data_IF_462760202610
#
_entry.id   IF_462760202610
#
_cell.length_a   1.000
_cell.length_b   1.000
_cell.length_c   1.000
_cell.angle_alpha   90.00
_cell.angle_beta   90.00
_cell.angle_gamma   90.00
#
_symmetry.space_group_name_H-M   'P 1'
#
loop_
_entity.id
_entity.type
_entity.pdbx_description
1 polymer ?
#
# COMPACT_ATOMS: atom_id res chain seq x y z
N UNK A 1 19.54 3.66 -64.12
CA UNK A 1 18.23 3.11 -64.25
C UNK A 1 18.52 1.77 -63.31
N UNK A 2 17.64 1.01 -62.88
CA UNK A 2 16.16 1.23 -61.87
C UNK A 2 16.97 0.61 -60.59
N UNK A 3 16.41 1.51 -59.58
CA UNK A 3 15.40 1.69 -58.62
C UNK A 3 14.58 0.22 -58.51
N UNK A 4 14.13 -0.52 -57.48
CA UNK A 4 13.76 -1.55 -57.03
C UNK A 4 13.90 -1.01 -55.17
N UNK A 5 12.82 -0.39 -55.06
CA UNK A 5 12.10 -0.08 -53.47
C UNK A 5 11.73 -1.42 -52.85
N UNK A 6 12.31 -2.00 -51.65
CA UNK A 6 11.92 -3.19 -50.91
C UNK A 6 11.52 -1.96 -49.54
N UNK A 7 9.84 -1.96 -49.89
CA UNK A 7 9.08 -1.47 -48.43
C UNK A 7 9.38 -2.59 -47.41
N UNK A 8 9.78 -2.12 -46.26
CA UNK A 8 9.78 -2.76 -44.99
C UNK A 8 8.30 -2.91 -44.56
N UNK A 9 7.98 -3.66 -44.12
CA UNK A 9 6.74 -4.15 -43.33
C UNK A 9 6.71 -3.59 -42.20
N UNK A 10 6.25 -2.19 -41.82
CA UNK A 10 5.77 -1.22 -40.98
C UNK A 10 4.63 -2.05 -40.15
N UNK A 11 4.54 -3.21 -39.36
CA UNK A 11 3.05 -3.04 -38.52
C UNK A 11 3.34 -4.40 -38.17
N UNK A 12 3.95 -4.55 -36.51
CA UNK A 12 3.54 -5.68 -35.35
C UNK A 12 3.83 -4.58 -34.27
N UNK A 13 3.43 -3.64 -34.14
CA UNK A 13 3.69 -2.95 -32.86
C UNK A 13 2.59 -2.66 -31.76
N UNK A 14 1.48 -3.55 -32.11
CA UNK A 14 0.35 -3.39 -31.38
C UNK A 14 0.00 -4.62 -30.12
N UNK A 15 -0.35 -3.48 -29.01
CA UNK A 15 -0.80 -4.29 -27.36
C UNK A 15 0.15 -5.69 -27.09
N UNK A 16 1.43 -4.86 -26.66
CA UNK A 16 1.93 -5.41 -25.47
C UNK A 16 1.11 -3.99 -23.81
N UNK A 17 -0.16 -4.14 -23.69
CA UNK A 17 -0.31 -3.53 -22.82
C UNK A 17 -0.23 -4.16 -21.52
N UNK A 18 0.67 -3.57 -20.53
CA UNK A 18 1.58 -3.40 -19.29
C UNK A 18 -0.35 -3.39 -18.43
N UNK A 19 -1.06 -3.61 -18.86
CA UNK A 19 -2.06 -3.64 -18.02
C UNK A 19 -2.71 -5.03 -17.63
N UNK A 20 -2.33 -5.32 -15.59
CA UNK A 20 -2.66 -6.82 -15.32
C UNK A 20 -3.29 -8.30 -16.25
N UNK A 21 -2.51 -8.48 -17.01
CA UNK A 21 -3.37 -9.46 -17.63
C UNK A 21 -4.17 -10.45 -16.86
N UNK A 22 -5.21 -10.09 -16.13
CA UNK A 22 -6.57 -10.74 -15.63
C UNK A 22 -6.92 -11.82 -16.50
N UNK A 23 -7.11 -13.03 -16.17
CA UNK A 23 -7.37 -14.11 -17.06
C UNK A 23 -8.68 -13.54 -17.33
N UNK A 24 -9.24 -14.61 -18.32
CA UNK A 24 -10.51 -13.65 -18.63
C UNK A 24 -11.86 -14.11 -17.70
N UNK A 25 -12.13 -13.64 -16.66
CA UNK A 25 -13.46 -13.66 -15.43
C UNK A 25 -13.81 -11.89 -15.25
N UNK A 26 -14.94 -12.00 -14.97
CA UNK A 26 -15.42 -10.90 -14.50
C UNK A 26 -14.70 -9.56 -14.27
N UNK A 27 -15.48 -8.80 -14.15
CA UNK A 27 -14.96 -7.28 -14.32
C UNK A 27 -14.38 -6.98 -13.02
N UNK A 28 -13.23 -6.39 -12.44
CA UNK A 28 -12.35 -5.74 -11.54
C UNK A 28 -13.38 -5.78 -10.26
N UNK A 29 -14.61 -5.05 -10.78
CA UNK A 29 -15.92 -4.17 -9.64
C UNK A 29 -16.27 -5.60 -9.12
N UNK A 30 -16.36 -6.58 -9.97
CA UNK A 30 -17.16 -8.36 -9.11
C UNK A 30 -16.74 -8.83 -8.23
N UNK A 31 -14.96 -8.75 -8.41
CA UNK A 31 -13.69 -9.38 -7.44
C UNK A 31 -14.57 -8.72 -6.42
N UNK A 32 -13.79 -7.40 -6.42
CA UNK A 32 -14.10 -6.21 -5.14
C UNK A 32 -15.10 -6.26 -4.15
N UNK A 33 -16.12 -6.34 -4.95
CA UNK A 33 -17.32 -6.59 -4.21
C UNK A 33 -17.63 -7.54 -3.60
N UNK A 34 -17.81 -9.18 -3.87
CA UNK A 34 -17.19 -10.19 -3.59
C UNK A 34 -16.65 -10.23 -2.29
N UNK A 35 -15.11 -9.28 -2.52
CA UNK A 35 -14.35 -9.51 -0.94
C UNK A 35 -14.83 -8.86 0.08
N UNK A 36 -15.26 -7.65 -0.78
CA UNK A 36 -16.36 -6.70 0.41
C UNK A 36 -17.58 -7.59 0.88
N UNK A 37 -18.12 -8.91 0.50
CA UNK A 37 -18.80 -9.05 1.00
C UNK A 37 -18.52 -10.31 2.12
N UNK A 38 -17.49 -10.66 1.42
CA UNK A 38 -16.84 -11.66 2.26
C UNK A 38 -16.34 -11.33 3.96
N UNK A 39 -15.57 -9.94 3.54
CA UNK A 39 -15.77 -9.03 4.62
C UNK A 39 -16.58 -8.95 5.69
N UNK A 40 -17.55 -8.45 5.23
CA UNK A 40 -19.04 -8.13 6.32
C UNK A 40 -19.34 -9.23 7.07
N UNK A 41 -19.44 -10.56 6.13
CA UNK A 41 -19.67 -11.51 6.94
C UNK A 41 -19.07 -11.78 7.82
N UNK A 42 -17.72 -11.86 8.15
CA UNK A 42 -16.69 -12.24 8.67
C UNK A 42 -16.63 -11.37 9.91
N UNK A 43 -16.89 -10.08 9.54
CA UNK A 43 -17.16 -8.90 10.84
C UNK A 43 -18.29 -9.06 11.59
N UNK A 44 -19.39 -9.53 10.91
CA UNK A 44 -21.01 -10.14 11.63
C UNK A 44 -20.93 -11.32 12.00
N UNK A 45 -19.61 -11.98 12.63
CA UNK A 45 -19.40 -13.55 13.05
C UNK A 45 -19.71 -14.37 12.24
N UNK A 46 -20.17 -14.55 10.82
CA UNK A 46 -20.66 -15.39 9.90
C UNK A 46 -19.06 -15.97 9.59
N UNK A 47 -18.62 -16.78 10.21
CA UNK A 47 -16.75 -17.17 10.26
C UNK A 47 -16.54 -18.02 8.76
N UNK A 48 -17.35 -18.85 8.83
CA UNK A 48 -17.28 -20.27 8.33
C UNK A 48 -17.88 -19.85 6.60
N UNK A 49 -18.80 -19.21 6.61
CA UNK A 49 -19.56 -18.65 5.41
C UNK A 49 -18.55 -17.71 4.53
N UNK A 50 -17.76 -17.03 5.55
CA UNK A 50 -16.95 -16.37 5.17
C UNK A 50 -15.53 -16.55 4.49
N UNK A 51 -15.12 -17.45 4.88
CA UNK A 51 -14.18 -18.72 5.02
C UNK A 51 -14.68 -19.14 3.79
N UNK A 52 -15.54 -19.80 3.26
CA UNK A 52 -16.17 -20.54 2.35
C UNK A 52 -16.05 -19.42 0.85
N UNK A 53 -16.85 -18.43 1.05
CA UNK A 53 -16.54 -17.07 0.09
C UNK A 53 -15.21 -16.59 -0.46
N UNK A 54 -14.18 -16.94 0.92
CA UNK A 54 -12.99 -16.45 0.16
C UNK A 54 -12.25 -16.89 -0.52
N UNK A 55 -12.53 -18.81 -0.03
CA UNK A 55 -11.85 -19.51 -0.78
C UNK A 55 -12.67 -20.10 -2.30
N UNK A 56 -13.90 -19.51 -2.00
CA UNK A 56 -14.09 -19.56 -3.79
C UNK A 56 -13.97 -18.36 -4.25
N UNK A 57 -13.62 -17.02 -3.69
CA UNK A 57 -13.14 -16.17 -4.75
C UNK A 57 -11.68 -16.42 -4.98
N UNK A 58 -10.38 -17.02 -3.83
CA UNK A 58 -9.66 -17.43 -4.77
C UNK A 58 -8.99 -18.78 -5.37
N UNK A 59 -10.39 -19.58 -5.80
CA UNK A 59 -10.29 -20.65 -6.68
C UNK A 59 -10.34 -20.00 -7.79
N UNK A 60 -11.71 -19.00 -7.86
CA UNK A 60 -12.06 -18.55 -9.19
C UNK A 60 -10.85 -17.19 -9.56
N UNK A 61 -10.00 -16.80 -9.33
CA UNK A 61 -8.98 -15.81 -8.81
C UNK A 61 -7.96 -16.22 -8.04
N UNK A 62 -6.76 -17.15 -8.27
CA UNK A 62 -6.14 -17.86 -7.62
C UNK A 62 -5.06 -16.72 -7.73
N UNK A 63 -4.41 -16.21 -8.97
CA UNK A 63 -3.11 -14.97 -8.76
C UNK A 63 -3.62 -13.13 -7.75
N UNK A 64 -5.15 -13.63 -7.63
CA UNK A 64 -5.85 -12.31 -7.04
C UNK A 64 -5.28 -12.23 -5.42
N UNK A 65 -4.43 -11.89 -4.89
CA UNK A 65 -3.78 -12.03 -3.64
C UNK A 65 -4.83 -11.55 -2.75
N UNK A 66 -6.01 -10.50 -2.38
CA UNK A 66 -6.39 -10.42 -1.26
C UNK A 66 -7.40 -10.96 -0.91
N UNK A 67 -8.01 -12.17 -1.43
CA UNK A 67 -8.93 -13.02 -1.02
C UNK A 67 -8.13 -14.13 -1.07
N UNK A 68 -6.78 -14.78 -1.13
CA UNK A 68 -6.19 -15.82 -0.22
C UNK A 68 -5.85 -15.06 0.86
N UNK A 69 -5.39 -13.95 0.84
CA UNK A 69 -4.79 -13.05 2.20
C UNK A 69 -5.81 -13.22 3.40
N UNK A 70 -7.20 -12.51 2.52
CA UNK A 70 -8.42 -12.85 3.54
C UNK A 70 -8.68 -14.07 4.05
N UNK A 71 -8.72 -15.11 3.45
CA UNK A 71 -8.88 -16.55 3.75
C UNK A 71 -7.95 -16.77 4.86
N UNK A 72 -6.93 -16.79 5.33
CA UNK A 72 -5.52 -16.86 5.99
C UNK A 72 -6.22 -15.89 6.84
N UNK A 73 -6.46 -14.64 6.85
CA UNK A 73 -6.68 -13.61 8.02
C UNK A 73 -7.95 -14.59 8.62
N UNK A 74 -9.39 -14.20 8.04
CA UNK A 74 -10.41 -15.01 8.80
C UNK A 74 -10.47 -16.21 9.67
N UNK A 75 -9.35 -17.19 8.98
CA UNK A 75 -9.34 -18.27 9.46
C UNK A 75 -8.47 -18.12 10.69
N UNK A 76 -7.18 -17.32 10.34
CA UNK A 76 -6.29 -17.36 11.59
C UNK A 76 -7.21 -16.28 12.76
N UNK A 77 -7.83 -15.78 12.46
CA UNK A 77 -8.93 -15.35 13.46
C UNK A 77 -9.85 -15.96 13.98
N UNK A 78 -10.59 -17.17 13.63
CA UNK A 78 -11.59 -17.82 14.05
C UNK A 78 -11.71 -18.82 15.06
N UNK A 79 -10.54 -18.81 16.34
CA UNK A 79 -10.32 -20.18 16.80
C UNK A 79 -9.38 -20.84 16.40
N UNK A 80 -8.96 -21.83 17.21
CA UNK A 80 -7.30 -22.53 16.89
C UNK A 80 -7.66 -23.83 16.32
N UNK A 81 -9.65 -24.78 16.27
CA UNK A 81 -9.60 -25.77 16.21
C UNK A 81 -9.65 -25.31 14.26
N UNK A 82 -10.87 -24.51 13.96
CA UNK A 82 -11.16 -23.94 12.86
C UNK A 82 -9.98 -23.88 11.77
N UNK A 83 -9.03 -22.82 12.43
CA UNK A 83 -7.69 -22.64 12.10
C UNK A 83 -6.85 -23.64 11.69
N UNK A 84 -6.94 -24.84 12.54
CA UNK A 84 -6.26 -26.21 12.07
C UNK A 84 -7.27 -26.97 11.27
N UNK A 85 -8.47 -27.16 10.90
CA UNK A 85 -9.27 -27.53 9.74
C UNK A 85 -8.78 -26.88 8.51
N UNK A 86 -9.02 -25.93 8.49
CA UNK A 86 -8.17 -24.77 7.36
C UNK A 86 -6.98 -25.20 7.04
N UNK A 87 -6.02 -25.35 7.76
CA UNK A 87 -4.40 -25.26 8.04
C UNK A 87 -4.27 -26.56 7.55
N UNK A 88 -4.91 -27.70 7.31
CA UNK A 88 -5.42 -29.32 7.06
C UNK A 88 -5.79 -29.13 5.58
N UNK A 89 -6.60 -28.19 5.42
CA UNK A 89 -7.28 -28.27 3.84
C UNK A 89 -6.41 -27.65 2.87
N UNK A 90 -5.85 -26.77 2.96
CA UNK A 90 -4.84 -25.83 2.34
C UNK A 90 -3.59 -26.18 2.12
N UNK A 91 -2.76 -27.27 2.99
CA UNK A 91 -1.39 -28.30 3.34
C UNK A 91 -1.93 -29.28 2.07
N UNK A 92 -2.77 -29.83 1.75
CA UNK A 92 -3.57 -30.70 1.32
C UNK A 92 -3.49 -30.39 -0.15
N UNK A 93 -4.21 -29.44 -0.42
CA UNK A 93 -4.01 -28.39 -1.82
C UNK A 93 -2.89 -28.06 -2.32
N UNK A 94 -2.01 -27.80 -1.30
CA UNK A 94 -0.37 -27.16 -1.53
C UNK A 94 0.38 -28.58 -1.91
N UNK A 95 -0.07 -29.79 -1.23
CA UNK A 95 0.59 -30.77 -1.64
C UNK A 95 0.72 -31.40 -3.37
N UNK A 96 -1.29 -31.65 -3.24
CA UNK A 96 -1.71 -32.01 -4.67
C UNK A 96 -1.11 -30.70 -5.55
N UNK A 97 -1.44 -29.65 -5.67
CA UNK A 97 -1.03 -28.79 -6.81
C UNK A 97 -0.09 -27.89 -6.19
N UNK A 98 1.60 -28.23 -6.45
CA UNK A 98 2.86 -27.89 -6.10
C UNK A 98 2.50 -25.94 -6.27
N UNK A 99 1.87 -25.23 -7.42
CA UNK A 99 1.69 -24.00 -8.23
C UNK A 99 0.69 -23.33 -7.40
N UNK A 100 -0.34 -23.90 -6.69
CA UNK A 100 -1.48 -23.15 -6.05
C UNK A 100 -1.29 -22.32 -5.15
N UNK A 101 -1.18 -20.86 -6.04
CA UNK A 101 -0.57 -19.75 -5.56
C UNK A 101 -1.78 -19.36 -4.19
N UNK A 102 -3.23 -19.83 -4.36
CA UNK A 102 -4.57 -18.75 -3.49
C UNK A 102 -4.01 -19.77 -2.38
N UNK A 103 -3.55 -21.09 -2.58
CA UNK A 103 -3.90 -21.72 -1.28
C UNK A 103 -1.90 -21.67 -0.27
N UNK A 104 -0.85 -21.42 -1.44
CA UNK A 104 0.15 -20.87 -0.36
C UNK A 104 -0.06 -19.74 0.17
N UNK A 105 -0.32 -18.71 -0.30
CA UNK A 105 -0.87 -17.56 0.51
C UNK A 105 -1.34 -17.39 1.85
N UNK A 106 -3.13 -18.45 1.30
CA UNK A 106 -3.66 -18.49 2.06
C UNK A 106 -3.10 -19.40 3.77
N UNK A 107 -2.29 -20.36 3.45
CA UNK A 107 -1.51 -21.63 4.63
C UNK A 107 -0.36 -20.61 5.22
N UNK A 108 0.26 -19.71 3.84
CA UNK A 108 1.27 -18.66 5.23
C UNK A 108 0.82 -17.91 5.66
N UNK A 109 -0.03 -17.45 5.68
CA UNK A 109 -0.60 -16.05 6.39
C UNK A 109 -1.21 -17.02 7.95
N UNK A 110 -1.65 -18.48 7.86
CA UNK A 110 -2.39 -18.88 9.06
C UNK A 110 -0.84 -19.48 10.06
N UNK A 111 0.24 -19.87 8.68
CA UNK A 111 1.34 -20.26 9.20
C UNK A 111 2.19 -19.20 10.36
N UNK A 112 1.94 -18.19 9.72
CA UNK A 112 2.70 -17.31 10.07
C UNK A 112 1.83 -16.96 11.80
N UNK A 113 0.79 -16.23 11.75
CA UNK A 113 -0.39 -16.45 12.83
C UNK A 113 -0.08 -17.47 13.78
N UNK A 114 0.34 -18.86 13.22
CA UNK A 114 0.70 -19.97 14.27
C UNK A 114 2.24 -19.70 15.05
N UNK A 115 2.85 -18.86 14.38
CA UNK A 115 4.13 -18.82 14.84
C UNK A 115 5.60 -19.03 13.61
N UNK A 116 4.77 -20.20 12.94
CA UNK A 116 5.76 -21.22 12.00
C UNK A 116 6.27 -20.09 10.75
N UNK A 117 6.72 -18.88 11.18
CA UNK A 117 7.72 -18.21 10.28
C UNK A 117 8.31 -18.91 8.88
N UNK A 118 9.19 -19.70 9.07
CA UNK A 118 10.21 -20.57 7.93
C UNK A 118 9.23 -20.99 7.02
N UNK A 119 8.22 -21.71 7.66
CA UNK A 119 7.60 -22.17 6.73
C UNK A 119 6.37 -21.02 5.72
N UNK A 120 5.85 -20.37 6.58
CA UNK A 120 5.31 -18.88 5.90
C UNK A 120 6.05 -18.41 4.87
N UNK A 121 7.23 -17.95 5.51
CA UNK A 121 8.18 -17.59 4.13
C UNK A 121 8.46 -18.29 2.74
N UNK A 122 8.50 -19.70 2.93
CA UNK A 122 8.40 -20.49 2.19
C UNK A 122 7.68 -21.14 1.07
N UNK A 123 6.24 -20.93 1.79
CA UNK A 123 4.71 -20.81 1.08
C UNK A 123 4.86 -19.46 0.37
N UNK A 124 5.37 -18.48 0.91
CA UNK A 124 5.35 -17.30 0.39
C UNK A 124 6.12 -16.96 -1.44
N UNK A 125 7.48 -17.30 -0.91
CA UNK A 125 8.63 -17.68 -2.31
C UNK A 125 7.76 -18.87 -3.05
N UNK A 126 6.73 -19.45 -2.67
CA UNK A 126 6.34 -20.57 -3.79
C UNK A 126 5.52 -19.48 -4.84
N UNK A 127 4.39 -18.90 -3.81
CA UNK A 127 3.75 -18.06 -4.75
C UNK A 127 3.99 -17.06 -5.13
N UNK A 128 5.56 -16.44 -5.00
CA UNK A 128 5.81 -15.37 -5.91
C UNK A 128 6.27 -16.05 -7.19
N UNK A 129 6.71 -17.20 -6.77
CA UNK A 129 7.80 -17.47 -7.83
C UNK A 129 6.71 -18.70 -8.90
N UNK A 130 4.96 -18.87 -8.63
CA UNK A 130 4.43 -19.12 -9.62
C UNK A 130 3.20 -18.42 -10.25
N UNK A 131 3.82 -17.13 -10.05
CA UNK A 131 3.01 -16.06 -10.37
C UNK A 131 2.84 -14.61 -9.60
N UNK A 132 2.30 -15.17 -8.41
CA UNK A 132 1.78 -13.98 -7.14
C UNK A 132 2.47 -12.71 -7.38
N UNK A 133 1.56 -11.39 -7.97
CA UNK A 133 2.20 -10.43 -8.37
C UNK A 133 1.19 -9.37 -7.65
N UNK A 134 1.26 -9.00 -6.42
CA UNK A 134 0.52 -8.15 -5.07
C UNK A 134 1.52 -7.64 -4.17
N UNK A 135 1.29 -6.15 -4.01
CA UNK A 135 1.92 -5.21 -3.00
C UNK A 135 1.32 -5.68 -1.68
N UNK A 136 1.10 -6.36 -1.39
CA UNK A 136 0.44 -7.44 0.09
C UNK A 136 1.29 -8.45 0.24
N UNK A 137 2.47 -8.73 -0.65
CA UNK A 137 3.44 -10.36 -0.26
C UNK A 137 4.19 -9.38 0.20
N UNK A 138 4.43 -7.89 0.13
CA UNK A 138 6.01 -7.59 0.35
C UNK A 138 6.33 -7.31 1.84
N UNK A 139 4.73 -6.92 2.28
CA UNK A 139 4.99 -6.72 3.90
C UNK A 139 5.05 -8.27 4.76
N UNK A 140 4.56 -8.90 4.16
CA UNK A 140 4.32 -10.45 5.04
C UNK A 140 5.92 -11.53 4.50
N UNK A 141 6.27 -10.74 3.32
CA UNK A 141 7.86 -11.30 3.33
C UNK A 141 8.90 -10.82 4.36
N UNK A 142 9.05 -9.87 4.71
CA UNK A 142 9.70 -9.40 5.14
C UNK A 142 8.90 -9.81 6.71
N UNK A 143 8.39 -9.75 7.57
CA UNK A 143 7.46 -10.44 8.78
C UNK A 143 8.23 -11.83 8.67
N UNK A 144 8.11 -12.26 7.57
CA UNK A 144 8.18 -13.86 7.64
C UNK A 144 9.74 -14.36 7.04
N UNK A 145 10.52 -13.16 7.09
CA UNK A 145 12.04 -13.44 6.74
C UNK A 145 12.86 -13.51 7.87
N UNK A 146 14.08 -14.30 8.07
CA UNK A 146 14.95 -14.80 9.05
C UNK A 146 16.24 -13.78 8.08
N UNK A 147 16.06 -13.69 6.84
CA UNK A 147 17.51 -12.49 6.23
C UNK A 147 17.17 -11.66 5.06
N UNK A 148 16.58 -10.70 6.12
CA UNK A 148 15.78 -9.80 4.80
C UNK A 148 16.78 -9.37 3.27
N UNK A 149 18.14 -9.16 3.91
CA UNK A 149 19.02 -9.15 3.08
C UNK A 149 19.25 -10.33 1.78
N UNK A 150 19.59 -11.70 2.16
CA UNK A 150 19.12 -13.00 1.52
C UNK A 150 17.71 -12.91 0.43
N UNK A 151 16.57 -12.42 0.92
CA UNK A 151 15.52 -12.09 0.29
C UNK A 151 15.79 -11.11 -1.08
N UNK A 152 16.38 -9.89 -0.55
CA UNK A 152 16.37 -9.12 -1.58
C UNK A 152 17.28 -9.31 -2.77
N UNK A 153 18.46 -10.23 -2.34
CA UNK A 153 19.13 -11.19 -3.13
C UNK A 153 18.66 -11.87 -4.33
N UNK A 154 17.31 -12.96 -3.47
CA UNK A 154 16.67 -13.55 -4.31
C UNK A 154 15.63 -12.72 -5.19
N UNK A 155 14.91 -11.50 -4.85
CA UNK A 155 14.28 -10.57 -6.28
C UNK A 155 15.12 -10.19 -6.98
N UNK A 156 17.03 -10.32 -6.95
CA UNK A 156 17.55 -9.63 -7.80
C UNK A 156 17.45 -10.91 -8.55
N UNK A 157 17.72 -12.43 -8.63
CA UNK A 157 18.11 -13.15 -9.16
C UNK A 157 16.61 -13.48 -9.84
N UNK A 158 15.97 -13.28 -8.95
CA UNK A 158 14.19 -13.84 -10.17
C UNK A 158 14.08 -12.57 -10.88
N UNK A 159 14.81 -11.32 -10.92
CA UNK A 159 14.42 -10.18 -11.56
C UNK A 159 15.23 -10.78 -12.56
N UNK A 160 16.35 -11.33 -12.92
CA UNK A 160 17.20 -11.12 -13.99
C UNK A 160 16.23 -12.72 -15.13
N UNK A 161 15.44 -13.73 -14.47
CA UNK A 161 15.01 -14.35 -15.45
C UNK A 161 13.41 -13.73 -15.58
N UNK A 162 12.93 -12.43 -15.27
CA UNK A 162 12.02 -11.89 -15.50
C UNK A 162 12.12 -10.45 -16.00
N UNK A 163 12.41 -10.70 -17.02
CA UNK A 163 12.79 -8.96 -17.58
C UNK A 163 11.64 -8.17 -17.96
N UNK A 164 11.20 -7.49 -17.52
CA UNK A 164 10.30 -6.44 -18.20
C UNK A 164 9.00 -6.32 -17.05
N UNK A 165 8.89 -7.54 -16.09
CA UNK A 165 7.52 -7.49 -15.04
C UNK A 165 7.34 -6.50 -14.43
N UNK A 166 6.98 -5.39 -14.97
CA UNK A 166 6.91 -4.00 -14.32
C UNK A 166 6.15 -4.55 -12.62
N UNK A 167 5.04 -5.36 -12.44
CA UNK A 167 4.44 -5.98 -11.36
C UNK A 167 5.56 -6.47 -10.06
N UNK A 168 6.66 -7.37 -10.62
CA UNK A 168 7.53 -7.99 -10.24
C UNK A 168 8.25 -6.57 -9.78
N UNK A 169 8.89 -6.39 -10.43
CA UNK A 169 9.86 -5.32 -10.10
C UNK A 169 9.29 -3.88 -9.34
N UNK A 170 8.19 -3.93 -8.64
CA UNK A 170 7.23 -2.59 -8.41
C UNK A 170 7.46 -3.70 -6.53
N UNK A 171 7.18 -4.90 -6.86
CA UNK A 171 7.53 -5.54 -5.38
C UNK A 171 9.03 -5.74 -4.78
N UNK A 172 9.66 -5.70 -6.18
CA UNK A 172 11.57 -5.86 -5.58
C UNK A 172 12.13 -3.92 -4.95
N UNK A 173 11.17 -3.05 -5.24
CA UNK A 173 11.04 -1.90 -5.40
C UNK A 173 10.90 -1.73 -3.84
N UNK A 174 9.47 -1.67 -3.77
CA UNK A 174 9.26 -1.84 -2.21
C UNK A 174 10.25 -2.80 -1.39
N UNK A 175 10.28 -3.60 -1.29
CA UNK A 175 11.22 -4.57 -0.88
C UNK A 175 12.59 -3.67 -0.06
N UNK A 176 13.37 -3.26 -0.99
CA UNK A 176 14.28 -2.58 -1.02
C UNK A 176 14.04 -0.96 -0.28
N UNK A 177 13.04 -0.47 -0.83
CA UNK A 177 12.61 0.84 0.31
C UNK A 177 12.42 0.39 1.67
N UNK A 178 11.76 -0.48 1.48
CA UNK A 178 10.94 -1.36 3.23
C UNK A 178 12.68 -1.43 3.90
N UNK A 179 13.42 -1.77 3.39
CA UNK A 179 14.83 -1.75 4.02
C UNK A 179 15.86 -0.68 3.50
N UNK A 180 15.38 0.56 3.14
CA UNK A 180 15.52 1.45 3.71
C UNK A 180 16.79 1.87 2.04
N UNK A 181 16.90 0.90 1.27
CA UNK A 181 18.09 1.41 0.31
C UNK A 181 17.48 1.86 -1.32
N UNK A 182 16.93 2.98 -0.81
CA UNK A 182 16.08 3.72 -1.46
C UNK A 182 17.06 4.01 -2.76
N UNK A 183 18.18 4.31 -2.98
CA UNK A 183 19.30 4.41 -4.11
C UNK A 183 18.76 3.36 -4.93
N UNK A 184 19.20 2.51 -4.75
CA UNK A 184 18.69 0.84 -5.65
C UNK A 184 16.56 1.03 -5.81
N UNK A 185 15.94 0.85 -5.07
CA UNK A 185 14.52 0.91 -5.30
C UNK A 185 14.36 2.51 -6.62
N UNK A 186 14.50 3.04 -6.66
CA UNK A 186 14.82 4.44 -7.30
C UNK A 186 15.17 4.13 -8.35
N UNK A 187 16.36 3.04 -9.11
CA UNK A 187 17.12 3.21 -10.10
C UNK A 187 16.23 1.64 -11.00
N UNK A 188 15.53 1.26 -9.83
CA UNK A 188 14.64 0.17 -10.61
C UNK A 188 13.53 0.61 -11.14
N UNK A 189 12.82 1.20 -10.11
CA UNK A 189 11.34 2.02 -10.50
C UNK A 189 11.50 3.39 -11.75
N UNK A 190 12.63 4.12 -12.09
CA UNK A 190 12.56 4.75 -12.99
C UNK A 190 13.20 3.52 -14.28
N UNK A 191 13.57 2.77 -14.34
CA UNK A 191 14.50 1.81 -15.59
C UNK A 191 13.18 1.14 -15.88
N UNK A 192 12.06 1.18 -14.87
CA UNK A 192 10.73 0.27 -14.98
C UNK A 192 9.60 1.02 -15.90
N UNK A 193 9.43 2.61 -15.32
CA UNK A 193 9.02 3.56 -15.40
C UNK A 193 9.30 4.06 -17.23
N UNK A 194 10.68 3.99 -17.32
CA UNK A 194 11.03 3.99 -19.00
C UNK A 194 10.43 2.91 -19.88
N UNK A 195 9.74 1.64 -19.46
CA UNK A 195 9.12 0.20 -20.03
C UNK A 195 7.60 0.48 -20.14
N UNK A 196 7.27 1.04 -18.66
CA UNK A 196 6.15 1.36 -18.41
C UNK A 196 5.44 2.42 -18.02
N UNK A 197 5.28 3.70 -18.38
CA UNK A 197 5.57 4.65 -18.32
C UNK A 197 4.15 5.55 -17.31
N UNK A 198 2.85 4.40 -18.22
CA UNK A 198 1.92 4.75 -17.59
C UNK A 198 1.32 3.56 -16.04
N UNK A 199 2.50 3.06 -15.79
CA UNK A 199 1.94 2.17 -15.04
C UNK A 199 1.82 2.94 -13.28
N UNK A 200 0.46 2.61 -12.47
CA UNK A 200 0.03 3.78 -11.60
C UNK A 200 0.82 2.84 -10.18
N UNK A 201 1.22 1.67 -10.38
CA UNK A 201 1.94 1.30 -8.92
C UNK A 201 3.56 1.77 -8.95
N UNK A 202 3.86 1.33 -10.19
CA UNK A 202 5.37 2.14 -10.53
C UNK A 202 5.68 3.35 -10.20
N UNK A 203 4.59 4.85 -10.76
CA UNK A 203 4.43 6.06 -10.49
C UNK A 203 4.24 6.10 -9.04
N UNK A 204 3.41 5.36 -8.52
CA UNK A 204 3.04 6.10 -6.82
C UNK A 204 4.29 5.39 -5.99
N UNK A 205 5.22 4.29 -6.58
CA UNK A 205 6.06 4.10 -5.89
C UNK A 205 7.30 5.12 -5.95
N UNK A 206 7.29 5.68 -7.17
CA UNK A 206 8.18 6.61 -7.85
C UNK A 206 8.49 7.97 -7.11
N UNK A 207 7.06 8.43 -6.55
CA UNK A 207 6.76 9.64 -5.81
C UNK A 207 6.75 9.45 -4.42
N UNK A 208 6.88 8.25 -3.74
CA UNK A 208 7.17 7.73 -2.53
C UNK A 208 8.83 7.76 -2.24
N UNK A 209 9.60 7.22 -3.30
CA UNK A 209 10.88 7.14 -3.38
C UNK A 209 11.68 8.46 -3.28
N UNK A 210 10.97 9.61 -4.44
CA UNK A 210 11.50 10.85 -4.56
C UNK A 210 10.97 11.57 -3.63
N UNK A 211 10.22 11.63 -2.61
CA UNK A 211 9.96 12.29 -1.53
C UNK A 211 11.13 11.85 -0.58
N UNK A 212 11.29 10.79 0.14
CA UNK A 212 11.99 10.14 0.59
C UNK A 212 13.73 10.47 -0.08
N UNK A 213 14.14 10.76 -1.11
CA UNK A 213 15.09 11.64 -1.26
C UNK A 213 15.15 12.87 -1.39
N UNK A 214 13.82 13.95 -0.62
CA UNK A 214 13.58 14.97 -0.94
C UNK A 214 13.44 15.36 -2.26
N UNK A 215 13.33 14.79 -3.06
CA UNK A 215 13.49 15.53 -4.61
C UNK A 215 11.59 15.68 -4.72
N UNK A 216 10.85 17.14 -3.96
CA UNK A 216 9.44 17.17 -4.04
C UNK A 216 9.36 17.19 -5.65
N UNK A 217 9.94 18.03 -6.33
CA UNK A 217 9.44 17.98 -8.17
C UNK A 217 8.96 17.00 -8.35
N UNK A 218 9.90 16.02 -8.19
CA UNK A 218 9.87 14.50 -9.16
C UNK A 218 8.85 13.61 -8.09
N UNK A 219 8.63 14.38 -6.96
CA UNK A 219 7.58 13.34 -6.26
C UNK A 219 6.35 13.77 -6.38
N UNK A 220 6.14 15.34 -6.78
CA UNK A 220 4.86 15.94 -6.96
C UNK A 220 4.50 15.68 -8.48
N UNK A 221 4.97 15.43 -9.17
CA UNK A 221 4.53 14.89 -11.08
C UNK A 221 4.36 13.69 -10.90
N UNK A 222 5.28 12.81 -10.39
CA UNK A 222 4.64 11.38 -10.28
C UNK A 222 3.60 10.93 -9.78
N UNK A 223 3.46 11.88 -8.67
CA UNK A 223 1.85 11.56 -7.57
C UNK A 223 0.56 11.88 -8.65
N UNK A 224 1.21 13.54 -8.92
CA UNK A 224 -0.01 13.79 -9.63
C UNK A 224 -0.47 12.76 -11.51
N UNK A 225 0.48 12.25 -11.54
CA UNK A 225 0.41 11.27 -12.61
C UNK A 225 -0.09 9.96 -12.05
N UNK A 226 -0.07 9.35 -11.22
CA UNK A 226 -0.42 8.40 -10.78
C UNK A 226 -1.91 8.39 -9.80
N UNK A 227 -2.23 9.56 -9.51
CA UNK A 227 -3.50 10.11 -8.87
C UNK A 227 -4.48 9.56 -10.36
N UNK A 228 -3.93 10.25 -11.30
CA UNK A 228 -4.87 10.36 -12.72
C UNK A 228 -5.35 8.55 -13.16
N UNK A 229 -4.52 8.21 -12.94
CA UNK A 229 -4.25 6.59 -13.48
C UNK A 229 -5.00 5.54 -12.12
N UNK A 230 -5.46 5.93 -10.94
CA UNK A 230 -5.89 5.11 -10.16
C UNK A 230 -7.17 4.01 -10.39
N UNK A 231 -6.77 3.46 -10.30
CA UNK A 231 -8.44 2.16 -10.89
C UNK A 231 -9.49 2.84 -9.77
N UNK A 232 -10.75 2.65 -10.12
CA UNK A 232 -11.59 3.66 -9.27
C UNK A 232 -12.06 2.58 -8.21
N UNK A 233 -11.82 1.08 -8.38
CA UNK A 233 -12.06 -0.12 -7.62
C UNK A 233 -10.86 -0.80 -7.01
N UNK A 234 -10.80 -0.65 -5.69
CA UNK A 234 -9.73 -1.49 -5.52
C UNK A 234 -9.76 -1.92 -3.53
N UNK A 235 -9.35 -2.85 -3.46
CA UNK A 235 -9.55 -3.68 -1.72
C UNK A 235 -8.54 -2.34 -1.08
N UNK A 236 -9.12 -2.50 0.22
CA UNK A 236 -8.73 -0.78 0.98
C UNK A 236 -7.09 -1.29 1.09
N UNK A 237 -6.65 -2.59 1.94
CA UNK A 237 -5.58 -2.91 2.02
C UNK A 237 -4.40 -2.02 0.49
N UNK A 238 -5.03 -2.13 -0.50
CA UNK A 238 -4.15 -1.31 -1.36
C UNK A 238 -4.41 0.03 -1.72
N UNK A 239 -5.90 0.17 -1.39
CA UNK A 239 -6.30 1.88 -2.12
C UNK A 239 -5.98 2.78 -1.10
N UNK A 240 -5.56 2.28 0.04
CA UNK A 240 -5.86 3.72 1.55
C UNK A 240 -4.36 3.92 1.78
N UNK A 241 -3.51 2.32 1.77
CA UNK A 241 -1.86 3.07 2.06
C UNK A 241 -1.24 3.81 0.52
N UNK A 242 -1.88 3.41 -0.70
CA UNK A 242 -1.43 4.01 -1.97
C UNK A 242 -2.23 5.44 -2.07
N UNK A 243 -2.87 6.09 -1.94
CA UNK A 243 -4.15 7.21 -1.97
C UNK A 243 -3.22 8.08 -0.51
N UNK A 244 -3.04 7.05 0.39
CA UNK A 244 -2.71 8.45 1.64
C UNK A 244 -0.81 8.56 1.14
N UNK A 245 -0.56 7.52 0.12
CA UNK A 245 1.47 8.20 -0.18
C UNK A 245 0.89 9.09 -0.88
N UNK A 246 0.27 9.11 -2.11
CA UNK A 246 -0.11 9.90 -3.06
C UNK A 246 -0.26 11.40 -2.66
N UNK A 247 -1.39 11.76 -1.63
CA UNK A 247 -1.81 12.74 -0.81
C UNK A 247 -0.62 13.48 -0.34
N UNK A 248 0.70 12.48 0.66
CA UNK A 248 1.27 13.30 1.63
C UNK A 248 2.06 13.83 0.37
N UNK A 249 2.73 13.04 -0.52
CA UNK A 249 3.63 13.74 -2.02
C UNK A 249 3.04 15.44 -2.34
N UNK A 250 1.53 15.20 -3.00
CA UNK A 250 0.69 16.06 -3.40
C UNK A 250 1.04 17.51 -2.23
N UNK A 251 0.32 17.39 -0.82
CA UNK A 251 0.68 18.26 0.64
C UNK A 251 1.80 19.05 0.03
N UNK A 252 3.17 18.08 0.51
CA UNK A 252 4.36 18.45 0.58
C UNK A 252 4.98 19.57 -0.31
N UNK A 253 3.73 19.35 -1.72
CA UNK A 253 4.28 20.16 -2.95
C UNK A 253 3.52 21.73 -3.01
N UNK A 254 2.42 21.30 -1.86
CA UNK A 254 1.27 22.74 -2.28
C UNK A 254 0.28 22.44 -2.70
N UNK A 255 0.21 21.16 -3.76
CA UNK A 255 -1.53 20.61 -4.32
C UNK A 255 -2.59 19.98 -3.13
N UNK A 256 -2.98 21.31 -2.82
CA UNK A 256 -4.14 20.39 -1.40
C UNK A 256 -5.01 20.47 -2.18
N UNK A 257 -5.64 20.68 -3.31
CA UNK A 257 -6.98 20.19 -3.90
C UNK A 257 -6.52 18.63 -4.41
N UNK A 258 -5.60 17.97 -5.70
CA UNK A 258 -5.68 17.04 -5.74
C UNK A 258 -5.50 15.82 -3.78
N UNK A 259 -4.96 16.75 -3.41
CA UNK A 259 -5.07 15.62 -2.13
C UNK A 259 -5.81 15.61 -1.25
N UNK A 260 -6.95 16.44 -1.13
CA UNK A 260 -8.12 16.52 -0.46
C UNK A 260 -8.91 15.64 -1.52
N UNK A 261 -8.79 15.31 -2.80
CA UNK A 261 -9.56 14.62 -3.64
C UNK A 261 -9.42 13.07 -3.36
N UNK A 262 -8.21 12.56 -3.42
CA UNK A 262 -7.90 11.16 -2.74
C UNK A 262 -7.75 10.76 -1.33
N UNK A 263 -7.89 11.50 -0.42
CA UNK A 263 -8.79 11.67 0.63
C UNK A 263 -10.10 11.63 0.94
N UNK A 264 -10.61 12.37 0.29
CA UNK A 264 -12.22 12.22 0.55
C UNK A 264 -12.47 10.72 -0.31
N UNK A 265 -12.39 10.32 -1.25
CA UNK A 265 -12.23 9.10 -2.04
C UNK A 265 -11.33 8.01 -1.08
N UNK A 266 -11.14 7.69 0.38
CA UNK A 266 -11.08 6.58 1.03
C UNK A 266 -11.91 5.61 1.04
N UNK A 267 -12.99 6.36 1.55
CA UNK A 267 -14.27 5.82 1.77
C UNK A 267 -14.64 4.48 2.76
N UNK A 268 -15.99 4.09 3.53
CA UNK A 268 -16.02 3.30 4.27
C UNK A 268 -15.79 2.05 3.62
N UNK A 269 -14.56 0.67 3.54
CA UNK A 269 -14.99 -0.61 2.73
C UNK A 269 -14.92 -1.30 4.06
N UNK A 270 -15.20 -2.79 4.25
CA UNK A 270 -15.16 -3.86 5.26
C UNK A 270 -13.93 -4.13 4.74
N UNK A 271 -12.80 -4.71 5.39
CA UNK A 271 -11.86 -5.29 5.73
C UNK A 271 -11.87 -6.39 6.26
N UNK A 272 -10.95 -7.79 5.91
CA UNK A 272 -11.17 -8.77 7.12
C UNK A 272 -10.72 -8.99 8.23
N UNK A 273 -11.54 -9.24 9.35
CA UNK A 273 -10.71 -9.06 10.79
C UNK A 273 -8.89 -9.25 10.87
N UNK A 274 -8.24 -8.42 11.26
CA UNK A 274 -6.61 -8.65 11.28
C UNK A 274 -6.24 -8.10 10.32
N UNK A 275 -6.79 -7.52 9.20
CA UNK A 275 -6.02 -6.62 8.32
C UNK A 275 -5.52 -5.29 8.65
N UNK A 276 -4.12 -5.08 8.67
CA UNK A 276 -3.96 -3.66 8.92
C UNK A 276 -3.64 -2.39 8.31
N UNK A 277 -5.27 -2.18 7.98
CA UNK A 277 -5.41 -0.71 7.52
C UNK A 277 -5.13 0.46 8.50
N UNK A 278 -4.15 1.23 7.82
CA UNK A 278 -3.79 2.71 8.77
C UNK A 278 -5.07 3.56 8.88
N UNK A 279 -5.97 3.05 9.87
CA UNK A 279 -6.66 3.93 10.14
C UNK A 279 -6.08 5.36 10.80
N UNK A 280 -5.50 5.20 11.58
CA UNK A 280 -4.27 6.36 12.20
C UNK A 280 -3.52 7.23 10.83
N UNK A 281 -3.09 6.88 9.97
CA UNK A 281 -2.26 7.24 8.78
C UNK A 281 -3.25 8.21 8.45
N UNK A 282 -5.12 7.53 8.00
CA UNK A 282 -5.35 8.27 7.35
C UNK A 282 -6.16 9.76 8.26
N UNK A 283 -6.53 9.93 9.51
CA UNK A 283 -5.82 11.35 10.10
C UNK A 283 -4.64 12.18 10.24
N UNK A 284 -3.60 11.62 10.13
CA UNK A 284 -2.10 11.97 10.00
C UNK A 284 -2.24 12.88 9.02
N UNK A 285 -2.45 12.61 7.79
CA UNK A 285 -2.58 12.60 6.28
C UNK A 285 -3.76 13.81 6.21
N UNK A 286 -4.62 13.83 6.49
CA UNK A 286 -6.02 15.18 7.14
C UNK A 286 -4.72 15.93 7.91
N UNK A 287 -4.62 15.81 8.63
CA UNK A 287 -3.67 16.56 9.85
C UNK A 287 -2.68 17.84 8.97
N UNK A 288 -1.98 16.70 8.08
CA UNK A 288 -0.86 17.78 7.32
C UNK A 288 -1.54 18.58 5.96
N UNK A 289 -2.49 18.31 5.85
CA UNK A 289 -3.36 19.00 5.00
C UNK A 289 -3.87 20.28 5.65
N UNK A 290 -4.83 20.20 6.58
CA UNK A 290 -5.06 21.38 7.36
C UNK A 290 -4.05 22.19 7.93
N UNK A 291 -2.90 21.67 8.18
CA UNK A 291 -1.94 22.39 8.68
C UNK A 291 -1.24 22.88 6.92
N UNK A 292 -1.03 22.07 6.27
CA UNK A 292 -0.53 23.18 4.79
C UNK A 292 -1.47 24.28 4.17
N UNK A 293 -3.29 24.01 4.59
CA UNK A 293 -4.03 24.64 4.27
C UNK A 293 -4.47 26.10 5.35
N UNK A 294 -3.40 26.36 6.32
CA UNK A 294 -3.59 27.64 7.37
C UNK A 294 -3.92 27.33 8.74
N UNK A 295 -4.99 25.78 8.62
CA UNK A 295 -5.95 25.30 9.75
C UNK A 295 -4.97 24.55 11.27
N UNK A 296 -3.97 25.28 11.44
CA UNK A 296 -3.35 24.49 12.43
C UNK A 296 -4.21 24.11 13.73
N UNK A 297 -5.09 24.44 14.01
CA UNK A 297 -6.10 23.92 15.06
C UNK A 297 -6.92 22.68 14.98
N UNK A 298 -7.44 23.21 13.60
CA UNK A 298 -8.50 21.60 13.13
C UNK A 298 -7.22 20.54 12.96
N UNK A 299 -5.68 20.79 12.77
CA UNK A 299 -4.52 20.12 12.38
C UNK A 299 -4.89 19.01 13.86
N UNK A 300 -4.35 19.99 14.76
CA UNK A 300 -4.54 19.36 16.21
C UNK A 300 -5.56 18.85 16.86
N UNK A 301 -6.46 19.22 16.10
CA UNK A 301 -7.84 18.32 16.73
C UNK A 301 -8.37 17.18 16.10
N UNK A 302 -7.73 16.44 14.56
CA UNK A 302 -7.57 15.76 13.80
C UNK A 302 -6.54 14.70 14.53
N UNK A 303 -5.26 15.08 14.97
CA UNK A 303 -4.32 13.96 15.23
C UNK A 303 -4.72 13.25 16.54
N UNK A 304 -4.37 11.70 16.31
CA UNK A 304 -4.59 10.74 17.41
C UNK A 304 -4.23 11.08 18.67
N UNK A 305 -5.21 10.68 19.66
CA UNK A 305 -4.70 11.01 21.08
C UNK A 305 -3.52 10.67 21.28
N UNK A 306 -3.78 8.54 21.33
CA UNK A 306 -2.39 8.05 21.47
C UNK A 306 -1.87 7.22 20.60
N UNK A 307 -0.48 7.05 20.71
CA UNK A 307 0.45 6.46 19.48
C UNK A 307 -0.24 5.51 18.53
N UNK A 308 -0.27 5.59 17.21
CA UNK A 308 -0.58 4.88 16.23
C UNK A 308 0.41 3.75 16.68
N UNK A 309 -0.49 2.19 16.35
CA UNK A 309 0.24 0.82 16.70
C UNK A 309 1.16 0.74 15.48
N UNK A 310 1.35 1.64 14.12
CA UNK A 310 2.52 1.98 13.07
C UNK A 310 3.64 3.02 14.17
N UNK A 311 4.68 2.83 14.43
CA UNK A 311 5.81 3.90 14.42
C UNK A 311 5.58 4.83 13.70
N UNK A 312 5.88 4.82 12.37
CA UNK A 312 5.74 5.91 11.24
C UNK A 312 4.86 6.76 11.33
N UNK A 313 3.24 6.27 11.66
CA UNK A 313 2.39 7.00 11.73
C UNK A 313 2.54 7.94 12.90
N UNK A 314 3.06 7.23 14.07
CA UNK A 314 3.29 7.86 15.63
C UNK A 314 4.23 9.28 15.21
N UNK A 315 5.07 8.66 14.64
CA UNK A 315 6.52 10.39 14.74
C UNK A 315 5.72 10.92 13.37
N UNK A 316 4.74 10.56 12.34
CA UNK A 316 4.46 11.83 11.71
C UNK A 316 3.58 12.58 12.15
N UNK A 317 2.63 12.00 12.76
CA UNK A 317 1.75 12.92 13.92
C UNK A 317 2.51 13.67 14.84
N UNK A 318 3.39 13.05 15.43
CA UNK A 318 4.45 13.90 16.38
C UNK A 318 4.60 15.09 15.79
N UNK A 319 5.36 14.94 14.17
CA UNK A 319 5.68 15.95 13.69
C UNK A 319 4.90 16.98 12.83
N UNK A 320 4.09 16.65 12.92
CA UNK A 320 2.32 17.36 12.50
C UNK A 320 2.05 18.17 13.84
N UNK A 321 2.10 17.67 15.44
CA UNK A 321 1.87 17.89 16.15
C UNK A 321 2.81 19.43 16.58
N UNK A 322 4.28 19.14 16.64
CA UNK A 322 5.12 20.19 16.73
C UNK A 322 4.76 21.29 15.70
N UNK A 323 4.75 20.80 14.35
CA UNK A 323 4.47 21.97 13.56
C UNK A 323 3.42 22.86 14.11
N UNK A 324 1.84 22.23 14.10
CA UNK A 324 0.47 23.22 14.34
C UNK A 324 1.09 24.23 15.55
N UNK A 325 1.36 23.63 17.09
CA UNK A 325 1.51 24.20 17.90
C UNK A 325 3.06 25.32 17.63
N UNK A 326 3.73 25.72 16.81
CA UNK A 326 4.43 26.22 16.50
C UNK A 326 3.86 28.00 15.57
N UNK A 327 3.23 27.08 14.56
CA UNK A 327 2.59 27.74 13.59
C UNK A 327 1.17 28.61 14.60
N UNK A 328 1.05 27.54 15.41
CA UNK A 328 -0.64 28.56 16.46
C UNK A 328 0.48 29.47 17.38
N UNK A 329 1.73 29.61 17.71
CA UNK A 329 2.68 30.22 18.62
C UNK A 329 2.85 31.33 17.81
N UNK A 330 3.21 31.31 16.92
CA UNK A 330 3.74 32.32 15.80
C UNK A 330 2.85 33.80 15.27
N UNK A 331 1.26 32.86 15.25
CA UNK A 331 0.21 33.91 14.64
C UNK A 331 -0.08 34.51 16.25
N UNK A 332 0.11 34.34 17.28
CA UNK A 332 -0.26 34.61 18.99
C UNK A 332 0.71 35.80 18.87
N UNK A 333 1.49 35.90 18.12
CA UNK A 333 3.14 36.47 17.96
C UNK A 333 3.07 37.71 17.46
N UNK A 334 2.68 37.81 16.44
CA UNK A 334 2.25 39.49 15.10
C UNK A 334 1.33 39.98 15.83
N UNK A 335 -0.29 39.42 16.05
CA UNK A 335 -0.91 40.10 16.97
C UNK A 335 -0.96 40.66 18.51
N UNK A 336 0.13 39.82 19.00
CA UNK A 336 0.06 39.91 20.60
C UNK A 336 1.47 41.42 20.51
N UNK A 337 1.81 41.88 19.55
CA UNK A 337 3.00 43.10 19.58
C UNK A 337 1.79 44.14 19.54
N UNK A 338 0.69 44.33 19.46
CA UNK A 338 -0.50 45.56 20.16
C UNK A 338 -1.48 45.83 20.85
N UNK A 339 -0.91 45.03 22.01
CA UNK A 339 -1.43 44.69 23.42
C UNK A 339 -0.91 46.09 24.12
N UNK A 340 -1.52 46.86 24.13
CA UNK A 340 -0.78 48.36 25.07
C UNK A 340 -0.46 47.63 26.44
N UNK A 341 1.10 47.80 26.97
CA UNK A 341 1.18 46.92 28.20
C UNK A 341 0.84 48.54 28.59
N UNK A 342 -0.33 48.59 29.33
CA UNK A 342 -0.98 49.09 30.54
C UNK A 342 0.10 49.01 31.54
N UNK A 343 0.98 50.47 31.96
CA UNK A 343 1.72 50.39 32.89
C UNK A 343 0.98 50.20 34.17
N UNK A 344 1.56 48.94 35.21
CA UNK A 344 1.47 48.75 36.23
C UNK A 344 1.13 49.66 37.26
N UNK A 345 0.16 50.23 37.58
CA UNK A 345 -0.51 51.30 38.48
C UNK A 345 0.68 51.06 39.57
N UNK A 346 1.31 52.32 40.20
CA UNK A 346 2.62 52.62 40.94
C UNK A 346 1.76 52.37 42.42
N UNK A 347 1.82 51.10 43.11
CA UNK A 347 1.89 51.25 44.61
C UNK A 347 0.65 49.60 44.71
N UNK A 348 1.55 48.76 45.56
CA UNK A 348 0.84 48.05 46.36
C UNK A 348 1.64 46.80 46.47
N UNK A 349 3.26 46.94 46.98
CA UNK A 349 3.56 46.02 48.05
C UNK A 349 2.80 45.93 49.51
N UNK A 350 2.62 45.14 50.16
CA UNK A 350 3.12 44.71 50.57
C UNK A 350 3.32 43.07 50.22
#
# INVERSE_FOLDING_TARGET
>A
MRLATLLVPLALATAVNGAFAQAPGAPADDRVARYAEASRQARAGQIERALESFDALARDFPAWVPASRGLGLVAASAGEELAETWRGRLRERVRRLRRDIAASVALAVLEKAAGHREEAHRLLLTAVTAGARSPLLVPLLLETSEDPAGLAGWFALRASVLPGDSAFEAMRARLLLAEGRTAEADRIVRASLQRHPDDPELLSLGARIARAKGDLSAACERAGLAAGLLPPVEVPEIRIPRRLWLARALIACGRTEPARGLLAGLGPMATPPGSPVPAEGAAVVRAELELATGEPVKALARLPQAPAADPFWSEAARAVRLEALAAIGAGYGEEGRTLPREPLPAGLAP
#
